data_IF_716907608123
#
_entry.id   IF_716907608123
#
_cell.length_a   1.000
_cell.length_b   1.000
_cell.length_c   1.000
_cell.angle_alpha   90.00
_cell.angle_beta   90.00
_cell.angle_gamma   90.00
#
_symmetry.space_group_name_H-M   'P 1'
#
loop_
_entity.id
_entity.type
_entity.pdbx_description
1 polymer ?
#
# COMPACT_ATOMS: atom_id res chain seq x y z
N UNK A 1 47.23 18.84 -2.37
CA UNK A 1 45.94 17.25 -2.59
C UNK A 1 45.17 17.63 -1.54
N UNK A 2 45.20 17.79 -0.25
CA UNK A 2 44.03 17.35 0.77
C UNK A 2 42.87 18.17 0.17
N UNK A 3 43.07 19.24 -0.02
CA UNK A 3 41.82 20.24 -0.11
C UNK A 3 41.42 19.79 -1.86
N UNK A 4 42.01 19.24 -2.56
CA UNK A 4 41.85 18.75 -4.08
C UNK A 4 40.55 17.24 -3.46
N UNK A 5 41.30 16.80 -2.59
CA UNK A 5 40.54 15.43 -1.97
C UNK A 5 39.18 15.66 -1.36
N UNK A 6 39.11 16.88 -0.72
CA UNK A 6 37.90 16.87 0.24
C UNK A 6 37.26 17.72 -0.88
N UNK A 7 37.35 18.84 -1.68
CA UNK A 7 36.29 19.15 -2.57
C UNK A 7 35.58 18.25 -3.49
N UNK A 8 35.99 17.31 -3.77
CA UNK A 8 36.07 15.90 -4.64
C UNK A 8 34.81 14.75 -3.91
N UNK A 9 35.10 14.87 -2.73
CA UNK A 9 33.97 14.63 -1.24
C UNK A 9 32.99 15.47 -1.63
N UNK A 10 33.10 16.40 -1.48
CA UNK A 10 31.42 17.64 -1.19
C UNK A 10 31.24 17.43 -2.02
N UNK A 11 31.47 17.38 -3.75
CA UNK A 11 30.87 17.17 -5.49
C UNK A 11 30.29 16.05 -5.35
N UNK A 12 30.63 14.64 -5.33
CA UNK A 12 30.25 13.47 -4.48
C UNK A 12 29.09 13.42 -4.04
N UNK A 13 29.01 14.04 -2.55
CA UNK A 13 27.81 13.92 -1.53
C UNK A 13 26.45 14.92 -2.29
N UNK A 14 26.93 16.01 -3.30
CA UNK A 14 25.80 16.83 -3.56
C UNK A 14 24.86 15.68 -4.74
N UNK A 15 25.78 14.86 -5.67
CA UNK A 15 25.30 14.30 -6.73
C UNK A 15 24.63 13.22 -6.03
N UNK A 16 24.96 12.22 -4.66
CA UNK A 16 23.94 11.34 -4.21
C UNK A 16 22.58 12.26 -3.50
N UNK A 17 22.45 13.05 -3.62
CA UNK A 17 20.39 13.91 -2.56
C UNK A 17 20.20 14.05 -3.87
N UNK A 18 20.52 13.77 -5.12
CA UNK A 18 19.46 14.13 -6.26
C UNK A 18 18.86 12.71 -7.09
N UNK A 19 18.90 11.62 -6.16
CA UNK A 19 17.85 10.76 -6.88
C UNK A 19 16.63 11.10 -7.14
N UNK A 20 16.12 11.12 -7.98
CA UNK A 20 15.12 11.56 -9.06
C UNK A 20 13.65 11.38 -8.13
N UNK A 21 12.83 12.11 -7.62
CA UNK A 21 11.82 11.91 -6.90
C UNK A 21 10.19 10.56 -7.62
N UNK A 22 11.23 10.66 -9.05
CA UNK A 22 10.33 9.80 -10.09
C UNK A 22 10.84 8.61 -9.91
N UNK A 23 12.47 8.22 -9.87
CA UNK A 23 13.35 7.31 -9.72
C UNK A 23 12.38 6.31 -8.20
N UNK A 24 12.05 7.06 -7.22
CA UNK A 24 11.79 6.54 -6.09
C UNK A 24 10.37 6.06 -5.75
N UNK A 25 9.50 7.17 -6.32
CA UNK A 25 8.21 6.52 -6.63
C UNK A 25 7.67 5.53 -7.21
N UNK A 26 8.37 5.78 -8.55
CA UNK A 26 8.76 4.32 -9.17
C UNK A 26 9.17 2.94 -8.85
N UNK A 27 9.78 3.13 -8.36
CA UNK A 27 10.33 2.05 -7.41
C UNK A 27 9.08 1.50 -6.46
N UNK A 28 8.23 2.61 -5.45
CA UNK A 28 7.50 2.24 -4.39
C UNK A 28 6.36 1.42 -5.58
N UNK A 29 5.92 1.91 -6.29
CA UNK A 29 4.90 1.41 -7.33
C UNK A 29 5.04 0.18 -8.06
N UNK A 30 6.65 -0.04 -8.32
CA UNK A 30 7.30 -1.63 -8.64
C UNK A 30 7.41 -2.57 -7.65
N UNK A 31 7.11 -2.68 -6.19
CA UNK A 31 7.49 -3.20 -4.94
C UNK A 31 6.03 -3.33 -5.11
N UNK A 32 4.69 -2.58 -5.38
CA UNK A 32 4.07 -2.82 -4.61
C UNK A 32 3.20 -3.93 -5.59
N UNK A 33 3.17 -3.86 -7.18
CA UNK A 33 3.31 -4.45 -8.21
C UNK A 33 3.79 -6.07 -8.09
N UNK A 34 4.85 -6.32 -7.74
CA UNK A 34 6.00 -7.29 -7.38
C UNK A 34 4.76 -8.16 -6.13
N UNK A 35 4.37 -7.37 -4.89
CA UNK A 35 3.90 -8.23 -3.45
C UNK A 35 2.44 -8.62 -4.46
N UNK A 36 1.61 -7.40 -4.82
CA UNK A 36 0.08 -7.60 -5.08
C UNK A 36 0.33 -9.19 -6.99
N UNK A 37 1.25 -9.32 -7.27
CA UNK A 37 1.53 -10.43 -8.03
C UNK A 37 1.95 -11.70 -7.91
N UNK A 38 2.35 -11.30 -6.38
CA UNK A 38 3.19 -13.16 -5.37
C UNK A 38 1.93 -13.32 -4.78
N UNK A 39 1.31 -11.93 -4.27
CA UNK A 39 -0.16 -12.42 -3.62
C UNK A 39 -0.93 -13.01 -4.67
N UNK A 40 -1.58 -12.52 -5.74
CA UNK A 40 -2.45 -13.01 -6.57
C UNK A 40 -1.98 -14.70 -7.20
N UNK A 41 -0.99 -14.86 -7.42
CA UNK A 41 -0.42 -16.36 -7.30
C UNK A 41 -0.37 -17.00 -6.89
N UNK A 42 -0.47 -16.87 -5.65
CA UNK A 42 -0.25 -17.42 -4.21
C UNK A 42 -1.62 -18.04 -4.21
N UNK A 43 -2.93 -16.68 -3.67
CA UNK A 43 -3.61 -16.82 -3.05
C UNK A 43 -5.73 -17.35 -3.89
N UNK A 44 -4.78 -17.05 -5.62
CA UNK A 44 -5.70 -17.81 -6.34
C UNK A 44 -5.56 -18.76 -7.23
N UNK A 45 -6.63 -19.58 -7.42
CA UNK A 45 -6.70 -20.61 -8.56
C UNK A 45 -6.33 -19.54 -10.15
N UNK A 46 -5.78 -20.74 -10.75
CA UNK A 46 -5.64 -20.09 -11.96
C UNK A 46 -6.64 -19.46 -12.44
N UNK A 47 -7.06 -18.65 -13.38
CA UNK A 47 -8.40 -18.05 -13.94
C UNK A 47 -9.47 -17.46 -12.67
N UNK A 48 -9.21 -17.50 -11.83
CA UNK A 48 -9.88 -17.25 -10.38
C UNK A 48 -9.71 -15.60 -9.71
N UNK A 49 -10.43 -15.11 -9.59
CA UNK A 49 -10.20 -13.40 -9.15
C UNK A 49 -11.43 -13.00 -8.07
N UNK A 50 -10.58 -12.15 -6.95
CA UNK A 50 -11.39 -11.43 -5.63
C UNK A 50 -12.41 -10.68 -6.68
N UNK A 51 -13.39 -10.97 -5.75
CA UNK A 51 -14.88 -10.21 -6.39
C UNK A 51 -15.40 -9.28 -5.25
N UNK A 52 -15.91 -8.04 -5.88
CA UNK A 52 -16.87 -7.35 -4.85
C UNK A 52 -15.52 -6.77 -3.99
N UNK A 53 -14.24 -6.30 -5.08
CA UNK A 53 -13.31 -5.62 -4.06
C UNK A 53 -13.35 -4.07 -4.81
N UNK A 54 -13.56 -3.19 -3.80
CA UNK A 54 -13.75 -1.81 -4.46
C UNK A 54 -12.60 -0.74 -4.23
N UNK A 55 -11.78 -1.32 -3.69
CA UNK A 55 -10.13 -0.54 -2.98
C UNK A 55 -9.59 -1.47 -2.50
N UNK A 56 -8.45 -1.02 -2.69
CA UNK A 56 -6.95 -2.19 -2.62
C UNK A 56 -5.53 -1.18 -1.79
N UNK A 57 -5.30 -1.29 -0.75
CA UNK A 57 -4.07 -0.67 -0.40
C UNK A 57 -3.05 -1.81 -0.17
N UNK A 58 -1.63 -1.59 -0.88
CA UNK A 58 -0.56 -2.11 -0.70
C UNK A 58 0.37 -1.43 -0.22
N UNK A 59 0.91 -1.62 1.28
CA UNK A 59 2.05 -1.53 1.60
C UNK A 59 3.11 -2.04 2.42
N UNK A 60 4.67 -2.38 1.20
CA UNK A 60 5.60 -2.85 1.51
C UNK A 60 6.55 -2.48 2.78
N UNK A 61 7.07 -3.57 3.16
CA UNK A 61 8.01 -3.28 4.44
C UNK A 61 7.64 -2.50 5.50
N UNK A 62 6.39 -2.66 5.62
CA UNK A 62 5.65 -2.56 7.26
C UNK A 62 6.49 -2.86 8.06
N UNK A 63 7.06 -1.34 9.17
CA UNK A 63 7.64 -1.75 9.67
C UNK A 63 7.16 -2.23 11.19
N UNK A 64 6.82 -2.37 12.13
CA UNK A 64 6.74 -2.69 13.23
C UNK A 64 7.44 -2.68 14.98
N UNK A 65 7.39 -1.67 15.68
CA UNK A 65 8.18 -2.07 16.60
C UNK A 65 7.72 -1.47 17.82
N UNK A 66 8.06 -2.48 19.01
CA UNK A 66 7.05 -2.05 20.44
C UNK A 66 7.54 -3.46 21.73
N UNK A 67 6.67 -2.90 22.68
CA UNK A 67 6.89 -3.56 23.98
C UNK A 67 5.54 -4.14 24.63
N UNK A 68 5.45 -2.71 25.28
CA UNK A 68 3.78 -2.77 25.78
C UNK A 68 3.44 -2.23 25.10
N UNK A 69 3.90 -1.20 24.35
CA UNK A 69 3.19 -0.13 23.01
C UNK A 69 3.47 -0.36 21.86
N UNK A 70 2.73 -0.94 21.26
CA UNK A 70 3.84 -1.39 19.56
C UNK A 70 3.03 -0.41 18.56
N UNK A 71 4.22 0.22 17.78
CA UNK A 71 3.64 0.93 16.54
C UNK A 71 4.11 0.19 15.38
N UNK A 72 3.27 0.53 14.79
CA UNK A 72 3.90 0.32 12.95
C UNK A 72 3.41 1.24 12.16
N UNK A 73 4.63 1.60 10.81
CA UNK A 73 4.88 2.18 10.04
C UNK A 73 4.69 1.94 8.82
N UNK A 74 4.03 2.25 7.91
CA UNK A 74 4.70 2.16 6.16
C UNK A 74 4.57 3.06 5.34
N UNK A 75 5.12 2.78 4.04
CA UNK A 75 4.53 3.75 3.02
C UNK A 75 3.91 2.70 1.82
N UNK A 76 2.81 3.18 1.39
CA UNK A 76 2.41 2.03 0.41
C UNK A 76 1.88 2.74 -1.29
N UNK A 77 1.23 1.93 -1.63
CA UNK A 77 0.18 2.61 -2.85
C UNK A 77 -1.53 2.54 -2.82
N UNK A 78 -2.27 3.36 -3.10
CA UNK A 78 -4.02 2.78 -2.53
C UNK A 78 -4.69 3.14 -3.96
N UNK A 79 -5.58 2.20 -4.64
CA UNK A 79 -6.37 2.14 -5.42
C UNK A 79 -7.34 2.12 -5.59
N UNK A 80 -8.68 2.62 -6.18
CA UNK A 80 -9.78 2.26 -5.59
C UNK A 80 -10.77 2.64 -7.61
N UNK A 81 -12.01 1.66 -7.33
CA UNK A 81 -12.58 2.00 -8.50
C UNK A 81 -13.63 3.31 -8.38
N UNK A 82 -13.54 4.05 -9.76
CA UNK A 82 -14.31 5.34 -9.52
C UNK A 82 -15.69 4.65 -9.81
N UNK A 83 -16.45 5.79 -9.95
CA UNK A 83 -18.02 5.67 -9.87
C UNK A 83 -18.22 4.84 -11.28
N UNK A 84 -17.72 4.76 -12.21
CA UNK A 84 -17.60 4.08 -13.69
C UNK A 84 -17.62 2.61 -13.28
N UNK A 85 -16.92 2.72 -11.97
CA UNK A 85 -16.31 1.04 -11.78
C UNK A 85 -14.84 0.57 -12.29
N UNK A 86 -14.42 1.52 -12.94
CA UNK A 86 -12.96 1.61 -13.23
C UNK A 86 -11.90 1.42 -12.39
N UNK A 87 -10.74 0.87 -12.46
CA UNK A 87 -9.29 1.26 -11.09
C UNK A 87 -9.18 2.57 -11.70
N UNK A 88 -8.94 3.60 -10.24
CA UNK A 88 -8.71 4.57 -10.51
C UNK A 88 -6.59 4.62 -10.91
N UNK A 89 -6.13 5.97 -11.16
CA UNK A 89 -4.75 6.06 -11.06
C UNK A 89 -4.33 5.82 -9.60
N UNK A 90 -3.15 5.83 -9.22
CA UNK A 90 -2.48 5.10 -7.61
C UNK A 90 -2.17 6.53 -6.67
N UNK A 91 -2.60 6.44 -5.53
CA UNK A 91 -1.75 7.09 -4.78
C UNK A 91 -0.83 6.69 -3.69
N UNK A 92 -0.36 8.02 -3.59
CA UNK A 92 0.55 7.24 -2.38
C UNK A 92 -0.10 7.57 -1.05
N UNK A 93 0.40 5.99 -0.08
CA UNK A 93 -0.18 6.69 1.22
C UNK A 93 1.24 6.38 2.61
N UNK A 94 0.51 6.49 3.45
CA UNK A 94 1.16 6.59 4.62
C UNK A 94 0.81 5.59 5.42
N UNK A 95 1.32 4.42 6.37
CA UNK A 95 0.07 3.52 7.48
C UNK A 95 1.23 3.79 8.52
N UNK A 96 -0.16 4.02 9.87
CA UNK A 96 0.47 3.68 10.62
C UNK A 96 -0.34 3.36 11.74
N UNK A 97 -0.09 2.46 12.47
CA UNK A 97 -0.80 1.43 13.54
C UNK A 97 -0.47 1.88 15.14
N UNK A 98 -1.11 1.67 16.02
CA UNK A 98 -0.73 1.75 16.99
C UNK A 98 -1.41 0.19 17.86
N UNK A 99 -0.80 -0.31 18.78
CA UNK A 99 -1.58 -1.26 19.36
C UNK A 99 -1.05 -1.29 21.07
N UNK A 100 -1.57 -1.82 21.89
CA UNK A 100 -1.35 -2.31 23.52
C UNK A 100 -1.10 -3.80 22.98
N UNK A 101 -0.14 -4.13 23.75
CA UNK A 101 0.22 -5.69 23.69
C UNK A 101 1.32 -6.34 24.17
N UNK A 102 1.78 -7.15 24.24
CA UNK A 102 3.24 -8.04 25.35
C UNK A 102 4.21 -8.54 23.95
N UNK A 103 4.12 -8.09 23.06
CA UNK A 103 5.11 -8.31 22.00
C UNK A 103 6.27 -7.40 22.00
N UNK A 104 7.16 -7.76 22.26
CA UNK A 104 8.58 -7.36 22.33
C UNK A 104 9.14 -7.84 20.74
N UNK A 105 9.75 -7.03 19.84
CA UNK A 105 10.35 -7.33 19.21
C UNK A 105 10.20 -6.01 18.00
N UNK A 106 11.33 -6.69 16.60
CA UNK A 106 11.16 -5.77 15.16
C UNK A 106 11.18 -6.93 14.53
N UNK A 107 9.70 -6.36 13.42
CA UNK A 107 9.50 -7.21 12.71
C UNK A 107 9.01 -6.29 11.25
N UNK A 108 8.60 -6.77 10.42
CA UNK A 108 8.98 -6.40 8.72
C UNK A 108 8.06 -7.25 8.01
N UNK A 109 6.86 -6.67 7.66
CA UNK A 109 5.58 -7.28 6.74
C UNK A 109 5.46 -6.53 5.84
N UNK A 110 5.17 -7.26 4.37
CA UNK A 110 4.22 -6.54 3.05
C UNK A 110 2.64 -7.01 3.85
N UNK A 111 1.90 -5.75 3.34
CA UNK A 111 0.72 -5.84 3.59
C UNK A 111 0.00 -5.64 2.22
N UNK A 112 -1.16 -6.12 2.51
CA UNK A 112 -2.35 -5.69 1.46
C UNK A 112 -3.53 -5.96 2.11
N UNK A 113 -4.20 -4.61 1.90
CA UNK A 113 -5.25 -4.44 2.74
C UNK A 113 -6.49 -3.80 1.83
N UNK A 114 -7.97 -5.12 1.66
CA UNK A 114 -9.00 -4.98 0.55
C UNK A 114 -10.14 -4.03 1.15
N UNK A 115 -10.67 -3.58 0.66
CA UNK A 115 -11.89 -2.87 1.13
C UNK A 115 -13.03 -3.32 0.00
N UNK A 116 -14.49 -3.77 0.55
CA UNK A 116 -15.58 -4.21 -0.11
C UNK A 116 -16.06 -3.03 -0.09
N UNK A 117 -16.48 -2.08 0.76
CA UNK A 117 -17.51 -0.71 0.87
C UNK A 117 -16.60 0.11 0.90
N UNK A 118 -17.61 1.02 -0.34
CA UNK A 118 -16.53 2.45 -0.50
C UNK A 118 -16.81 3.55 0.18
N UNK A 119 -17.84 3.38 1.62
CA UNK A 119 -17.82 4.03 2.82
C UNK A 119 -16.55 3.81 3.65
N UNK A 120 -16.17 2.56 3.71
CA UNK A 120 -14.91 2.10 4.50
C UNK A 120 -13.35 2.81 3.83
N UNK A 121 -13.83 3.63 2.83
CA UNK A 121 -12.83 4.53 2.01
C UNK A 121 -13.30 6.29 1.85
N UNK A 122 -14.54 6.50 1.78
CA UNK A 122 -15.00 7.60 1.61
C UNK A 122 -14.53 8.66 2.57
N UNK A 123 -13.42 8.41 3.28
CA UNK A 123 -13.05 9.59 4.15
C UNK A 123 -11.71 10.02 3.36
N UNK A 124 -11.52 9.41 2.37
CA UNK A 124 -10.46 10.05 1.41
C UNK A 124 -10.86 11.34 0.89
N UNK A 125 -12.00 10.91 0.43
CA UNK A 125 -12.62 11.89 -0.60
C UNK A 125 -13.18 13.06 0.31
N UNK A 126 -14.03 12.91 1.40
CA UNK A 126 -14.22 13.79 2.13
C UNK A 126 -13.19 14.69 3.09
N UNK A 127 -11.97 15.27 2.24
CA UNK A 127 -11.47 16.37 3.09
C UNK A 127 -10.66 15.80 4.37
N UNK A 128 -10.43 14.46 4.62
CA UNK A 128 -9.64 14.24 5.89
C UNK A 128 -8.41 13.89 5.42
N UNK A 129 -8.28 13.51 3.85
CA UNK A 129 -7.00 12.71 3.66
C UNK A 129 -6.73 11.66 4.13
N UNK A 130 -7.51 10.93 5.23
CA UNK A 130 -7.21 9.69 5.85
C UNK A 130 -8.24 9.40 6.58
N UNK A 131 -8.20 7.51 6.11
CA UNK A 131 -9.03 6.27 6.33
C UNK A 131 -8.66 5.99 8.07
N UNK A 132 -9.83 6.27 8.75
CA UNK A 132 -9.68 4.68 9.73
C UNK A 132 -9.95 3.96 9.75
N UNK A 133 -8.79 2.51 9.77
CA UNK A 133 -9.14 1.31 9.79
C UNK A 133 -10.06 0.76 10.97
N UNK A 134 -11.04 0.81 11.46
CA UNK A 134 -11.46 0.57 12.39
C UNK A 134 -12.23 -0.92 11.85
N UNK A 135 -11.77 -2.04 12.37
CA UNK A 135 -12.83 -3.09 11.75
C UNK A 135 -12.94 -4.35 13.21
N UNK A 136 -14.51 -4.94 13.08
CA UNK A 136 -14.32 -6.48 13.66
C UNK A 136 -13.54 -7.73 13.42
N UNK A 137 -12.47 -7.81 14.56
CA UNK A 137 -11.87 -8.79 13.74
C UNK A 137 -12.08 -10.97 13.83
N UNK A 138 -12.23 -10.95 12.24
CA UNK A 138 -12.34 -12.31 12.46
C UNK A 138 -11.33 -13.17 11.72
N UNK A 139 -9.83 -13.42 12.18
CA UNK A 139 -8.50 -14.01 11.65
C UNK A 139 -8.78 -15.68 11.15
N UNK A 140 -7.79 -15.99 9.98
CA UNK A 140 -7.69 -17.16 10.07
C UNK A 140 -5.92 -17.23 9.94
N UNK A 141 -5.74 -18.32 9.89
CA UNK A 141 -4.15 -18.57 9.74
C UNK A 141 -4.26 -19.50 8.82
N UNK A 142 -3.85 -19.88 7.51
CA UNK A 142 -3.57 -21.01 6.51
C UNK A 142 -3.39 -20.24 5.13
N UNK A 143 -2.82 -20.92 4.21
CA UNK A 143 -2.73 -20.87 2.77
C UNK A 143 -3.85 -21.15 2.04
N UNK A 144 -4.90 -21.21 2.94
CA UNK A 144 -6.36 -21.32 1.94
C UNK A 144 -7.11 -19.93 1.54
N UNK A 145 -6.54 -19.05 1.08
CA UNK A 145 -7.39 -17.74 0.76
C UNK A 145 -8.13 -18.82 -0.26
N UNK A 146 -9.00 -19.39 0.62
CA UNK A 146 -10.22 -20.51 -0.43
C UNK A 146 -11.34 -18.62 -0.82
N UNK A 147 -11.46 -18.33 -1.90
CA UNK A 147 -12.32 -17.37 -2.39
C UNK A 147 -13.42 -16.95 -1.64
N UNK A 148 -12.95 -16.55 0.20
CA UNK A 148 -13.82 -16.10 0.77
C UNK A 148 -14.82 -15.46 0.21
N UNK A 149 -16.01 -15.79 -0.24
CA UNK A 149 -17.44 -15.17 -0.70
C UNK A 149 -17.30 -14.36 0.35
N UNK A 150 -17.10 -14.24 1.15
CA UNK A 150 -17.53 -13.52 2.82
C UNK A 150 -16.52 -12.99 3.14
N UNK A 151 -15.66 -11.94 2.48
CA UNK A 151 -14.42 -11.53 3.26
C UNK A 151 -15.27 -10.06 3.89
N UNK A 152 -14.48 -10.02 4.55
CA UNK A 152 -15.45 -8.79 6.08
C UNK A 152 -15.00 -7.41 4.86
N UNK A 153 -15.41 -6.48 5.47
CA UNK A 153 -15.71 -5.00 4.58
C UNK A 153 -14.22 -4.82 4.50
N UNK A 154 -13.62 -4.51 5.65
CA UNK A 154 -11.87 -4.59 5.06
C UNK A 154 -11.53 -5.66 5.75
N UNK A 155 -10.63 -6.13 4.91
CA UNK A 155 -9.51 -7.54 4.89
C UNK A 155 -7.87 -6.75 4.96
N UNK A 156 -7.20 -7.25 5.57
CA UNK A 156 -5.67 -7.41 5.96
C UNK A 156 -4.72 -8.92 5.65
N UNK A 157 -4.21 -8.52 4.46
CA UNK A 157 -3.39 -9.98 4.35
C UNK A 157 -1.82 -9.30 4.70
N UNK A 158 -1.32 -10.31 5.56
CA UNK A 158 0.30 -9.62 6.29
C UNK A 158 0.76 -10.83 5.71
N UNK A 159 2.02 -10.78 5.31
CA UNK A 159 2.91 -11.26 4.70
C UNK A 159 4.49 -11.16 5.97
N UNK A 160 4.49 -11.89 6.32
CA UNK A 160 6.38 -11.70 7.31
C UNK A 160 7.47 -11.75 6.78
N UNK A 161 8.12 -10.87 6.01
CA UNK A 161 9.55 -11.11 5.59
C UNK A 161 10.22 -12.39 6.13
N UNK A 162 10.44 -12.98 4.33
CA UNK A 162 11.12 -14.71 5.19
C UNK A 162 10.55 -15.35 5.29
N UNK A 163 8.72 -15.68 5.63
CA UNK A 163 7.80 -16.98 5.46
C UNK A 163 7.23 -16.68 4.56
N UNK A 164 7.06 -17.90 4.19
CA UNK A 164 6.41 -18.52 2.62
C UNK A 164 4.79 -18.42 3.33
N UNK A 165 4.38 -18.13 4.42
CA UNK A 165 2.92 -18.18 4.53
C UNK A 165 2.38 -16.80 4.48
N UNK A 166 1.26 -16.43 4.66
CA UNK A 166 0.87 -15.16 5.27
C UNK A 166 -0.79 -15.75 5.99
N UNK A 167 -0.51 -14.31 6.95
CA UNK A 167 -1.81 -14.40 8.25
C UNK A 167 -2.77 -13.40 6.97
N UNK A 168 -4.03 -14.25 7.79
CA UNK A 168 -5.73 -13.18 7.28
C UNK A 168 -5.66 -12.20 8.18
N UNK A 169 -5.66 -11.73 8.48
CA UNK A 169 -6.32 -10.72 9.64
C UNK A 169 -7.63 -9.85 9.67
N UNK A 170 -9.22 -10.03 9.42
CA UNK A 170 -10.16 -9.86 9.73
C UNK A 170 -9.84 -8.63 11.21
N UNK A 171 -9.30 -7.71 10.59
CA UNK A 171 -8.37 -6.40 11.21
C UNK A 171 -8.78 -5.94 12.39
N UNK A 172 -8.36 -6.46 13.46
CA UNK A 172 -7.77 -5.73 14.63
C UNK A 172 -7.55 -4.30 14.96
N UNK A 173 -7.41 -3.48 14.15
CA UNK A 173 -6.94 -2.39 14.17
C UNK A 173 -7.65 -1.46 15.46
N UNK A 174 -7.24 -1.41 16.30
CA UNK A 174 -8.34 -0.65 17.17
C UNK A 174 -7.84 0.74 16.77
N UNK A 175 -6.41 1.18 16.79
CA UNK A 175 -5.96 1.96 16.28
C UNK A 175 -5.20 2.23 14.88
N UNK A 176 -5.28 2.33 13.89
CA UNK A 176 -4.98 2.07 12.45
C UNK A 176 -5.33 3.09 10.90
N UNK A 177 -4.61 3.97 10.71
CA UNK A 177 -4.29 5.14 9.89
C UNK A 177 -3.83 4.75 8.36
N UNK A 178 -4.24 5.28 7.22
CA UNK A 178 -3.64 5.06 6.09
C UNK A 178 -4.15 6.49 5.90
N UNK A 179 -3.40 7.46 5.56
CA UNK A 179 -3.10 8.98 5.13
C UNK A 179 -2.84 8.93 4.12
N UNK A 180 -2.92 9.67 3.02
CA UNK A 180 -2.24 10.20 1.53
C UNK A 180 -1.29 11.21 1.85
N UNK A 181 0.01 10.51 0.85
CA UNK A 181 0.68 11.02 1.11
C UNK A 181 0.79 12.04 -0.41
N UNK A 182 0.34 13.22 -0.08
CA UNK A 182 0.15 14.28 -1.28
C UNK A 182 1.29 14.61 -1.57
N UNK A 183 2.71 14.52 -1.35
CA UNK A 183 4.05 14.42 -1.23
C UNK A 183 4.44 13.61 -2.49
N UNK A 184 4.79 12.22 -1.71
CA UNK A 184 4.53 10.96 -2.83
C UNK A 184 4.48 10.61 -3.77
N UNK A 185 2.53 11.57 -3.96
CA UNK A 185 1.87 11.34 -5.04
C UNK A 185 2.41 13.03 -6.03
N UNK A 186 2.52 13.61 -5.82
CA UNK A 186 2.40 14.92 -6.51
C UNK A 186 3.81 14.90 -7.39
N UNK A 187 4.95 14.37 -6.48
CA UNK A 187 6.62 13.72 -6.72
C UNK A 187 6.74 12.79 -7.99
N UNK A 188 5.26 11.92 -7.82
CA UNK A 188 5.52 10.86 -8.77
C UNK A 188 4.49 11.13 -10.04
N UNK A 189 3.68 12.11 -10.12
CA UNK A 189 3.06 12.71 -11.80
C UNK A 189 3.52 13.99 -12.07
N UNK A 190 4.89 14.22 -11.55
CA UNK A 190 5.19 15.61 -11.68
C UNK A 190 4.29 16.77 -11.64
N UNK A 191 3.03 16.55 -11.02
CA UNK A 191 2.17 17.70 -10.81
C UNK A 191 1.31 17.51 -9.76
N UNK A 192 0.87 18.88 -9.18
CA UNK A 192 -0.16 18.84 -8.05
C UNK A 192 -1.67 18.45 -9.15
N UNK A 193 -1.82 17.50 -8.55
CA UNK A 193 -3.88 17.37 -8.81
C UNK A 193 -4.24 16.60 -7.88
N UNK A 194 -5.70 17.51 -7.66
CA UNK A 194 -6.21 17.02 -6.72
C UNK A 194 -6.91 15.30 -6.72
N UNK A 195 -7.16 15.25 -5.34
CA UNK A 195 -7.33 13.58 -4.97
C UNK A 195 -8.64 13.14 -6.13
N UNK A 196 -9.76 13.90 -6.67
CA UNK A 196 -10.68 13.71 -7.37
C UNK A 196 -10.46 13.61 -8.61
N UNK A 197 -9.11 14.41 -9.29
CA UNK A 197 -8.53 14.30 -10.64
C UNK A 197 -7.76 12.88 -10.94
N UNK A 198 -7.11 12.47 -9.73
CA UNK A 198 -6.81 11.16 -9.97
C UNK A 198 -7.23 10.27 -9.54
N UNK A 199 -8.31 10.27 -9.15
CA UNK A 199 -9.63 9.05 -8.64
C UNK A 199 -10.23 8.68 -9.99
N UNK A 200 -10.35 9.92 -10.66
CA UNK A 200 -11.05 9.66 -12.41
C UNK A 200 -10.01 9.64 -13.25
N UNK A 201 -8.68 9.67 -13.37
CA UNK A 201 -7.78 9.25 -14.30
C UNK A 201 -7.61 10.47 -15.23
N UNK A 202 -7.71 11.46 -14.40
CA UNK A 202 -7.00 12.43 -15.33
C UNK A 202 -5.54 12.78 -15.86
N UNK A 203 -4.52 12.09 -14.41
CA UNK A 203 -3.13 12.27 -14.85
C UNK A 203 -3.13 11.46 -16.09
N UNK A 204 -2.00 11.42 -16.74
CA UNK A 204 -1.05 10.61 -18.11
C UNK A 204 -0.47 9.45 -17.46
N UNK A 205 -1.18 8.21 -17.51
CA UNK A 205 -0.91 6.86 -17.32
C UNK A 205 0.75 7.07 -17.48
N UNK A 206 1.54 6.66 -16.34
CA UNK A 206 2.35 5.91 -16.76
C UNK A 206 3.06 4.68 -17.21
N UNK A 207 4.05 4.00 -17.51
CA UNK A 207 4.15 2.63 -18.13
C UNK A 207 4.36 2.00 -16.70
N UNK A 208 4.40 2.11 -15.50
CA UNK A 208 4.35 1.43 -14.02
C UNK A 208 2.81 1.96 -14.02
N UNK A 209 1.86 3.14 -13.86
CA UNK A 209 0.25 3.18 -13.57
C UNK A 209 -0.20 2.20 -14.28
N UNK A 210 -0.07 1.94 -15.62
CA UNK A 210 -0.52 0.92 -16.49
C UNK A 210 -0.46 -0.55 -16.31
N UNK A 211 1.08 -0.82 -15.98
CA UNK A 211 1.34 -2.17 -15.33
C UNK A 211 0.90 -2.75 -14.07
N UNK A 212 0.48 -1.54 -13.00
CA UNK A 212 0.05 -1.87 -11.97
C UNK A 212 -1.59 -2.18 -12.36
N UNK A 213 -2.63 -1.38 -12.91
CA UNK A 213 -3.85 -1.36 -13.44
C UNK A 213 -3.66 -3.15 -14.23
N UNK A 214 -3.03 -3.37 -14.81
CA UNK A 214 -3.16 -4.79 -15.34
C UNK A 214 -3.04 -5.73 -14.67
N UNK A 215 -2.17 -5.50 -13.68
CA UNK A 215 -2.01 -6.66 -12.16
C UNK A 215 -3.26 -6.30 -11.70
N UNK A 216 -3.61 -5.25 -11.09
CA UNK A 216 -5.38 -5.44 -10.57
C UNK A 216 -6.09 -6.27 -11.45
N UNK A 217 -6.31 -5.86 -12.67
CA UNK A 217 -7.31 -6.06 -12.99
C UNK A 217 -7.05 -7.36 -13.59
N UNK A 218 -5.78 -7.81 -13.48
CA UNK A 218 -5.69 -9.92 -13.46
C UNK A 218 -6.10 -10.46 -12.17
N UNK A 219 -6.03 -10.01 -11.44
CA UNK A 219 -6.75 -10.60 -10.01
C UNK A 219 -8.00 -9.85 -9.09
N UNK A 220 -8.50 -8.98 -9.80
CA UNK A 220 -9.67 -8.58 -9.02
C UNK A 220 -10.60 -8.16 -9.80
N UNK A 221 -11.76 -8.40 -9.72
CA UNK A 221 -12.90 -8.06 -10.46
C UNK A 221 -13.60 -6.80 -10.37
#
# INVERSE_FOLDING_TARGET
MKKILTLLFLIGSFFALNLNADVIQNQKLKNAINILNAFGTRNLKPNTKFTGIKAIAIIPDVTKAGAIITGSKGKGVFIAKNDDGEWSSPFFVNYTSGSIGLQLGYSSADMIILFKNSEAYASLFNAKDTISLKAEATGGVGNEVAIASDLPEISAFVEERGKTSGAFVGVSLDVARLKINAQDTNDYYERMYDFEDIYNNSPKASKYTIKFKEIISKYFL
#
